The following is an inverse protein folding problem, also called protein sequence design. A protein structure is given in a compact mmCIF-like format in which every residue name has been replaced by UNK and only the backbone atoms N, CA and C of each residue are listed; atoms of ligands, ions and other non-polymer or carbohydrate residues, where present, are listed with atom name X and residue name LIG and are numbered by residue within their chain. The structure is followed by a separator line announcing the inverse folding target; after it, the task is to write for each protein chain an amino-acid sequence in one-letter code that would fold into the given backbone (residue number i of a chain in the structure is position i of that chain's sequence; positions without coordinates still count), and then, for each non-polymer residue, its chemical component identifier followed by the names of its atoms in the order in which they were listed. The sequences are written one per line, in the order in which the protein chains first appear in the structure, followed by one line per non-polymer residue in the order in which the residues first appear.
data_IF_724093078014
#
_entry.id   IF_724093078014
#
_cell.length_a   1.000
_cell.length_b   1.000
_cell.length_c   1.000
_cell.angle_alpha   90.00
_cell.angle_beta   90.00
_cell.angle_gamma   90.00
#
_symmetry.space_group_name_H-M   'P 1'
#
loop_
_entity.id
_entity.type
_entity.pdbx_description
1 polymer ?
#
# COMPACT_ATOMS: atom_id res chain seq x y z
N UNK A 1 -12.34 -18.84 -3.96
CA UNK A 1 -12.27 -18.40 -6.01
C UNK A 1 -10.94 -19.41 -5.68
N UNK A 2 -10.25 -19.33 -4.87
CA UNK A 2 -8.80 -20.37 -4.80
C UNK A 2 -8.73 -21.24 -4.06
N UNK A 3 -7.83 -22.35 -4.33
CA UNK A 3 -8.00 -23.95 -3.36
C UNK A 3 -6.96 -23.81 -2.48
N UNK A 4 -6.05 -22.86 -2.29
CA UNK A 4 -5.16 -22.79 -1.36
C UNK A 4 -4.73 -21.11 -1.23
N UNK A 5 -4.34 -20.87 -0.37
CA UNK A 5 -3.84 -19.42 0.57
C UNK A 5 -2.98 -19.31 0.77
N UNK A 6 -2.01 -18.27 0.18
CA UNK A 6 -0.60 -17.69 1.01
C UNK A 6 0.03 -16.31 1.43
N UNK A 7 -0.37 -16.24 2.31
CA UNK A 7 -0.18 -15.01 3.08
C UNK A 7 1.41 -14.83 3.40
N UNK A 8 2.20 -13.80 2.25
CA UNK A 8 3.84 -12.97 3.02
C UNK A 8 3.16 -12.29 3.78
N UNK A 9 4.16 -12.54 5.15
CA UNK A 9 4.47 -11.66 6.08
C UNK A 9 6.16 -10.94 6.25
N UNK A 10 6.29 -9.90 5.89
CA UNK A 10 7.97 -9.48 5.57
C UNK A 10 7.51 -7.53 5.52
N UNK A 11 8.70 -7.31 6.59
CA UNK A 11 8.86 -6.26 6.67
C UNK A 11 10.38 -5.70 6.25
N UNK A 12 9.74 -5.18 4.95
CA UNK A 12 10.41 -4.79 3.65
C UNK A 12 11.46 -3.80 4.00
N UNK A 13 12.60 -3.42 4.02
CA UNK A 13 13.91 -2.56 4.62
C UNK A 13 14.09 -1.71 3.55
N UNK A 14 14.07 -1.91 2.12
CA UNK A 14 14.63 -1.45 0.95
C UNK A 14 13.20 -0.67 0.69
N UNK A 15 12.21 -0.75 1.20
CA UNK A 15 10.85 0.30 0.70
C UNK A 15 10.77 1.70 1.60
N UNK A 16 11.93 1.82 2.84
CA UNK A 16 11.61 2.94 3.91
C UNK A 16 12.19 3.55 3.39
N UNK A 17 12.46 4.88 3.29
CA UNK A 17 13.24 6.13 3.13
C UNK A 17 13.31 6.56 4.40
N UNK A 18 12.76 6.37 5.53
CA UNK A 18 12.76 6.62 6.63
C UNK A 18 13.28 5.68 8.21
N UNK A 19 14.44 5.69 8.31
CA UNK A 19 15.21 4.64 8.83
C UNK A 19 14.44 4.69 10.45
N UNK A 20 13.73 5.77 10.93
CA UNK A 20 12.87 5.56 11.77
C UNK A 20 11.82 4.79 11.47
N UNK A 21 11.26 5.30 10.67
CA UNK A 21 9.83 4.55 10.47
C UNK A 21 10.16 2.91 10.51
N UNK A 22 10.86 2.47 9.33
CA UNK A 22 11.54 1.21 9.84
C UNK A 22 11.69 0.50 11.03
N UNK A 23 12.60 1.74 11.85
CA UNK A 23 12.28 0.62 13.30
C UNK A 23 10.96 0.47 14.19
N UNK A 24 10.69 1.77 13.89
CA UNK A 24 8.96 2.00 14.80
C UNK A 24 8.00 1.37 14.23
N UNK A 25 8.22 0.52 12.72
CA UNK A 25 7.04 -0.52 12.47
C UNK A 25 6.99 -1.65 13.27
N UNK A 26 5.45 -2.11 13.54
CA UNK A 26 4.59 -2.62 14.09
C UNK A 26 5.08 -3.78 13.75
N UNK A 27 5.96 -5.10 14.59
CA UNK A 27 5.95 -6.66 13.76
C UNK A 27 5.36 -7.33 15.37
N UNK A 28 4.31 -7.92 15.27
CA UNK A 28 3.42 -8.45 15.70
C UNK A 28 3.26 -9.85 15.47
N UNK A 29 4.38 -10.79 14.97
CA UNK A 29 4.05 -12.20 14.24
C UNK A 29 3.41 -12.89 15.02
N UNK A 30 2.89 -12.95 16.31
CA UNK A 30 1.87 -14.16 16.76
C UNK A 30 0.63 -13.30 16.65
N UNK A 31 0.07 -12.11 16.58
CA UNK A 31 -1.11 -11.89 16.00
C UNK A 31 -1.41 -12.02 14.49
N UNK A 32 -0.28 -11.59 14.17
CA UNK A 32 -0.62 -11.66 11.93
C UNK A 32 -0.73 -13.42 12.41
N UNK A 33 -0.28 -14.29 12.76
CA UNK A 33 -0.50 -15.32 12.45
C UNK A 33 -1.89 -16.05 13.09
N UNK A 34 -2.12 -15.38 14.51
CA UNK A 34 -3.45 -16.04 14.72
C UNK A 34 -4.42 -15.37 14.08
N UNK A 35 -4.54 -14.32 13.38
CA UNK A 35 -5.75 -13.62 12.58
C UNK A 35 -5.51 -14.02 11.11
N UNK A 36 -4.48 -14.50 10.45
CA UNK A 36 -4.52 -15.87 9.52
C UNK A 36 -4.72 -17.08 9.13
N UNK A 37 -4.45 -17.47 10.68
CA UNK A 37 -5.51 -18.66 11.28
C UNK A 37 -6.28 -18.67 10.94
N UNK A 38 -6.91 -17.93 11.61
CA UNK A 38 -8.93 -17.21 11.89
C UNK A 38 -9.16 -16.93 10.78
N UNK A 39 -8.45 -16.38 9.92
CA UNK A 39 -9.24 -16.18 8.17
C UNK A 39 -9.14 -17.41 7.26
N UNK A 40 -8.26 -18.67 8.01
CA UNK A 40 -8.01 -19.86 7.28
C UNK A 40 -7.32 -19.55 6.13
N UNK A 41 -6.34 -18.98 6.54
CA UNK A 41 -4.98 -19.29 5.50
C UNK A 41 -4.61 -20.28 5.60
N UNK A 42 -3.90 -21.07 4.41
CA UNK A 42 -3.35 -22.32 4.69
C UNK A 42 -1.63 -22.42 4.91
N UNK A 43 -1.07 -21.62 4.30
CA UNK A 43 0.52 -21.29 3.88
C UNK A 43 0.63 -19.80 4.45
N UNK A 44 2.02 -19.62 5.30
CA UNK A 44 2.47 -18.08 5.54
C UNK A 44 3.98 -18.51 5.24
N UNK A 45 4.41 -17.22 4.30
CA UNK A 45 5.94 -17.26 3.75
C UNK A 45 6.22 -16.07 4.85
N UNK A 46 7.36 -16.40 5.77
CA UNK A 46 7.75 -15.50 6.76
C UNK A 46 9.68 -15.12 6.38
N UNK A 47 9.77 -14.79 4.92
CA UNK A 47 11.27 -14.67 4.55
C UNK A 47 11.79 -14.05 5.63
N UNK A 48 13.86 -13.88 5.64
CA UNK A 48 14.13 -13.05 6.21
C UNK A 48 14.61 -12.25 4.73
N UNK A 49 15.36 -11.01 5.48
CA UNK A 49 16.09 -10.29 4.80
C UNK A 49 17.13 -10.96 3.81
N UNK A 50 17.89 -11.58 4.01
CA UNK A 50 19.09 -12.26 3.64
C UNK A 50 18.51 -13.67 2.47
N UNK A 51 17.50 -14.33 2.77
CA UNK A 51 16.50 -14.95 1.44
C UNK A 51 16.21 -13.95 0.72
N UNK A 52 15.49 -13.41 0.87
CA UNK A 52 15.05 -12.52 0.01
C UNK A 52 15.73 -11.68 -0.89
N UNK A 53 17.06 -10.93 -0.18
CA UNK A 53 18.56 -10.01 -1.03
C UNK A 53 19.46 -10.85 -0.66
N UNK A 54 20.08 -11.76 -1.13
CA UNK A 54 21.39 -12.69 -1.01
C UNK A 54 22.36 -11.77 -2.09
N UNK A 55 21.52 -10.68 -2.79
CA UNK A 55 22.74 -9.80 -3.88
C UNK A 55 23.24 -8.77 -3.14
N UNK A 56 22.40 -8.37 -2.04
CA UNK A 56 22.51 -7.44 -1.24
C UNK A 56 21.66 -5.68 -1.97
N UNK A 57 20.57 -6.45 -2.67
CA UNK A 57 19.52 -5.17 -3.18
C UNK A 57 20.11 -4.94 -4.64
N UNK A 58 21.52 -5.56 -5.34
CA UNK A 58 21.83 -5.01 -6.14
C UNK A 58 21.09 -4.95 -7.47
N UNK A 59 20.25 -5.76 -7.49
CA UNK A 59 19.35 -6.05 -8.82
C UNK A 59 18.18 -5.28 -7.79
N UNK A 60 17.46 -4.78 -9.16
CA UNK A 60 16.41 -4.09 -9.16
C UNK A 60 15.18 -3.93 -9.83
N UNK A 61 14.08 -3.21 -9.53
CA UNK A 61 12.94 -3.04 -10.55
C UNK A 61 12.82 -1.47 -10.18
N UNK A 62 12.28 -0.90 -11.54
CA UNK A 62 12.30 0.41 -11.45
C UNK A 62 10.85 0.88 -12.25
N UNK A 63 10.01 1.17 -11.94
CA UNK A 63 9.29 2.39 -13.37
C UNK A 63 9.70 3.97 -12.98
N UNK A 64 9.01 4.13 -14.48
CA UNK A 64 9.93 5.71 -14.48
C UNK A 64 8.87 6.77 -14.50
N UNK A 65 7.77 6.69 -14.86
CA UNK A 65 5.98 7.75 -14.44
C UNK A 65 5.29 7.40 -13.18
N UNK A 66 4.79 5.70 -12.93
CA UNK A 66 3.37 6.20 -11.61
C UNK A 66 4.38 6.46 -10.55
N UNK A 67 5.54 5.97 -10.44
CA UNK A 67 6.74 5.57 -9.06
C UNK A 67 7.25 7.03 -9.10
N UNK A 68 7.32 8.33 -10.18
CA UNK A 68 7.51 9.54 -9.71
C UNK A 68 6.42 10.75 -9.00
N UNK A 69 5.76 10.30 -8.95
CA UNK A 69 4.45 11.46 -8.59
C UNK A 69 3.96 10.71 -7.22
N UNK A 70 3.21 11.38 -6.28
CA UNK A 70 2.38 11.71 -5.06
C UNK A 70 3.76 10.38 -4.15
N UNK A 71 3.15 9.28 -3.66
CA UNK A 71 4.49 8.82 -2.54
C UNK A 71 5.68 8.62 -3.51
N UNK A 72 5.23 8.36 -4.51
CA UNK A 72 7.49 8.47 -5.02
C UNK A 72 7.74 9.75 -5.24
N UNK A 73 6.71 10.64 -5.19
CA UNK A 73 7.40 11.79 -4.99
C UNK A 73 8.48 12.46 -3.61
N UNK A 74 7.24 11.92 -2.84
CA UNK A 74 7.80 12.31 -1.35
C UNK A 74 8.79 11.46 -0.68
N UNK A 75 8.86 10.13 -1.48
CA UNK A 75 9.34 9.09 -1.16
C UNK A 75 10.46 7.98 -1.68
N UNK A 76 11.85 9.15 -2.51
CA UNK A 76 12.41 8.39 -3.22
C UNK A 76 13.05 6.99 -3.14
N UNK A 77 12.60 5.66 -4.11
CA UNK A 77 13.64 4.88 -4.20
C UNK A 77 12.19 3.56 -3.28
N UNK A 78 11.04 4.24 -2.54
CA UNK A 78 10.01 3.69 -1.77
C UNK A 78 9.53 2.48 -3.34
N UNK A 79 8.92 2.74 -4.14
CA UNK A 79 8.75 2.06 -5.03
C UNK A 79 9.69 0.99 -5.57
N UNK A 80 11.15 1.26 -5.92
CA UNK A 80 12.19 0.05 -6.26
C UNK A 80 11.95 -0.87 -5.37
N UNK A 81 11.93 -0.51 -4.28
CA UNK A 81 11.73 -1.23 -2.80
C UNK A 81 10.57 -2.23 -2.89
N UNK A 82 9.51 -1.52 -2.81
CA UNK A 82 8.21 -2.48 -3.44
C UNK A 82 7.76 -3.57 -4.38
N UNK A 83 8.21 -2.76 -5.66
CA UNK A 83 8.63 -3.73 -6.71
C UNK A 83 9.49 -4.96 -7.07
N UNK A 84 10.38 -4.71 -6.41
CA UNK A 84 11.88 -5.51 -6.47
C UNK A 84 10.92 -7.06 -5.41
N UNK A 85 10.67 -6.54 -4.39
CA UNK A 85 9.95 -7.29 -3.07
C UNK A 85 8.83 -8.06 -3.81
N UNK A 86 8.36 -7.42 -4.50
CA UNK A 86 6.69 -7.94 -4.70
C UNK A 86 7.30 -9.25 -5.71
N UNK A 87 7.82 -8.71 -6.88
CA UNK A 87 8.51 -9.80 -7.94
C UNK A 87 9.09 -10.64 -7.17
N UNK A 88 10.20 -10.61 -6.43
CA UNK A 88 10.51 -12.13 -5.68
C UNK A 88 9.32 -12.85 -5.05
N UNK A 89 8.36 -12.31 -4.38
CA UNK A 89 8.12 -12.66 -3.76
C UNK A 89 6.73 -13.56 -5.20
N UNK A 90 6.24 -13.19 -5.56
CA UNK A 90 5.49 -13.63 -6.54
C UNK A 90 6.37 -14.95 -7.88
N UNK A 91 7.50 -14.45 -7.58
CA UNK A 91 8.83 -15.54 -8.30
C UNK A 91 8.40 -17.08 -7.20
N UNK A 92 8.81 -16.82 -5.79
CA UNK A 92 8.65 -17.73 -5.14
C UNK A 92 7.20 -18.68 -4.85
N UNK A 93 6.49 -17.84 -5.09
CA UNK A 93 5.00 -18.34 -4.90
C UNK A 93 4.07 -19.18 -5.92
N UNK A 94 4.84 -19.11 -7.08
CA UNK A 94 4.36 -19.63 -8.87
C UNK A 94 4.73 -20.85 -8.68
N UNK A 95 5.84 -21.52 -8.17
CA UNK A 95 6.46 -22.73 -8.08
C UNK A 95 5.68 -23.92 -8.09
N UNK A 96 4.73 -24.56 -9.01
CA UNK A 96 3.89 -25.44 -9.22
C UNK A 96 2.59 -25.44 -9.25
N UNK A 97 2.11 -24.14 -9.46
CA UNK A 97 0.70 -23.54 -9.24
C UNK A 97 0.44 -23.61 -10.75
N UNK A 98 -0.78 -23.53 -11.40
CA UNK A 98 -1.48 -23.32 -12.76
C UNK A 98 -0.96 -21.66 -12.99
N UNK A 99 -0.68 -21.65 -14.21
CA UNK A 99 -0.79 -20.38 -14.45
C UNK A 99 -2.35 -19.62 -14.18
N UNK A 100 -2.85 -20.52 -15.04
CA UNK A 100 -4.22 -19.61 -15.00
C UNK A 100 -5.35 -19.74 -13.64
N UNK A 101 -4.70 -19.87 -12.39
CA UNK A 101 -5.07 -19.70 -11.13
C UNK A 101 -4.62 -19.08 -10.17
N UNK A 102 -3.41 -18.19 -10.61
CA UNK A 102 -2.75 -17.29 -10.06
C UNK A 102 -3.31 -16.38 -9.62
N UNK A 103 -3.64 -16.02 -8.47
CA UNK A 103 -4.58 -14.18 -8.12
C UNK A 103 -3.41 -13.63 -6.93
N UNK A 104 -3.29 -12.98 -7.01
CA UNK A 104 -2.65 -11.65 -5.92
C UNK A 104 -3.81 -10.66 -5.31
N UNK A 105 -3.95 -10.45 -4.27
CA UNK A 105 -4.80 -10.10 -3.80
C UNK A 105 -4.07 -8.46 -2.91
N UNK A 106 -4.53 -7.35 -3.51
CA UNK A 106 -3.82 -6.43 -2.88
C UNK A 106 -4.89 -5.23 -2.35
N UNK A 107 -4.76 -4.31 -1.04
CA UNK A 107 -5.67 -4.07 -1.09
C UNK A 107 -5.84 -2.61 -1.71
N UNK A 108 -6.80 -1.72 -1.70
CA UNK A 108 -6.93 -0.63 -2.70
C UNK A 108 -6.82 0.94 -1.68
N UNK A 109 -6.34 0.77 -0.56
CA UNK A 109 -5.97 1.65 0.30
C UNK A 109 -4.29 2.00 -0.59
N UNK A 110 -3.71 1.41 -0.77
CA UNK A 110 -2.07 1.45 -1.57
C UNK A 110 -2.11 1.33 -2.91
N UNK A 111 -2.93 2.71 -3.82
CA UNK A 111 -3.78 1.91 -4.93
C UNK A 111 -2.82 2.84 -5.71
N UNK A 112 -1.93 3.08 -4.98
CA UNK A 112 -0.66 3.74 -6.06
C UNK A 112 -0.03 2.56 -6.33
N UNK A 113 0.52 1.90 -5.34
CA UNK A 113 0.91 0.84 -5.36
C UNK A 113 0.01 -0.24 -5.67
N UNK A 114 -0.65 -0.60 -5.76
CA UNK A 114 -1.61 -1.82 -6.77
C UNK A 114 -1.26 -1.24 -8.14
N UNK A 115 -1.81 -0.14 -8.42
CA UNK A 115 -1.65 0.54 -10.29
C UNK A 115 0.05 0.06 -10.70
N UNK A 116 1.22 0.15 -10.10
CA UNK A 116 2.38 -0.23 -10.16
C UNK A 116 2.64 -1.38 -10.28
N UNK A 117 2.28 -2.46 -9.59
CA UNK A 117 2.27 -4.09 -9.56
C UNK A 117 1.67 -4.71 -10.75
N UNK A 118 0.10 -4.00 -10.87
CA UNK A 118 -0.40 -4.43 -12.10
C UNK A 118 0.24 -4.14 -13.60
N UNK A 119 0.76 -2.81 -13.31
CA UNK A 119 1.67 -2.50 -14.76
C UNK A 119 3.34 -3.56 -14.78
N UNK A 120 3.59 -3.54 -13.56
CA UNK A 120 4.93 -4.93 -13.51
C UNK A 120 4.43 -6.17 -13.77
N UNK A 121 3.20 -7.11 -13.41
CA UNK A 121 2.86 -7.84 -13.87
C UNK A 121 2.96 -7.98 -15.21
N UNK A 122 1.59 -6.70 -16.10
CA UNK A 122 1.31 -7.02 -17.59
C UNK A 122 2.99 -6.84 -17.83
N UNK A 123 4.06 -5.86 -17.70
CA UNK A 123 4.93 -5.60 -18.76
C UNK A 123 5.94 -6.88 -18.66
N UNK A 124 5.75 -7.55 -17.39
CA UNK A 124 7.17 -8.98 -17.39
C UNK A 124 6.33 -10.32 -17.93
N UNK A 125 5.09 -9.93 -18.39
CA UNK A 125 4.57 -11.35 -18.31
C UNK A 125 4.12 -11.90 -17.36
N UNK A 126 4.42 -11.81 -16.13
CA UNK A 126 3.80 -12.83 -15.21
C UNK A 126 2.83 -13.25 -15.00
N UNK A 127 2.66 -14.57 -14.75
CA UNK A 127 1.21 -15.18 -15.22
C UNK A 127 0.02 -14.86 -13.62
N UNK A 128 -0.11 -14.16 -13.31
CA UNK A 128 -0.80 -13.31 -11.96
C UNK A 128 -2.08 -12.70 -12.16
N UNK A 129 -2.91 -12.50 -12.00
CA UNK A 129 -4.43 -11.84 -11.75
C UNK A 129 -4.23 -11.07 -10.61
N UNK A 130 -3.96 -9.81 -10.87
CA UNK A 130 -3.53 -8.67 -9.57
C UNK A 130 -5.28 -7.82 -9.04
N UNK A 131 -5.88 -8.37 -8.25
CA UNK A 131 -7.41 -8.42 -7.64
C UNK A 131 -7.57 -7.41 -6.78
N UNK A 132 -7.83 -6.11 -7.19
CA UNK A 132 -8.03 -4.89 -5.97
C UNK A 132 -9.15 -5.23 -4.71
N UNK A 133 -8.91 -5.15 -3.63
CA UNK A 133 -9.80 -5.34 -2.76
C UNK A 133 -10.02 -4.07 -1.96
N UNK A 134 -11.46 -4.05 -1.63
CA UNK A 134 -11.89 -2.62 -1.24
C UNK A 134 -10.74 -1.98 -0.12
N UNK A 135 -10.80 -0.93 0.37
CA UNK A 135 -10.07 -0.49 1.19
C UNK A 135 -11.20 -0.38 2.61
N UNK A 136 -10.67 -1.43 3.66
CA UNK A 136 -10.75 -1.94 5.03
C UNK A 136 -11.10 -0.73 5.81
N UNK A 137 -12.09 -0.36 6.48
CA UNK A 137 -12.46 0.96 6.84
C UNK A 137 -12.75 0.52 8.59
N UNK A 138 -12.31 1.47 9.89
CA UNK A 138 -13.13 1.13 11.11
C UNK A 138 -14.30 1.94 11.06
N UNK A 139 -14.96 1.53 11.98
CA UNK A 139 -16.45 2.08 12.36
C UNK A 139 -16.47 3.70 12.10
N UNK A 140 -15.86 4.49 12.22
CA UNK A 140 -15.28 6.26 11.95
C UNK A 140 -15.21 6.33 10.63
N UNK A 141 -14.69 5.22 9.74
CA UNK A 141 -14.36 5.92 8.06
C UNK A 141 -12.95 5.88 8.10
N UNK A 142 -12.32 6.06 8.94
CA UNK A 142 -10.77 5.71 9.03
C UNK A 142 -10.30 4.68 8.31
N UNK A 143 -9.52 4.81 7.49
CA UNK A 143 -9.11 3.86 6.62
C UNK A 143 -7.80 2.86 7.61
N UNK A 144 -8.00 1.33 7.64
CA UNK A 144 -6.87 0.51 8.72
C UNK A 144 -5.66 0.86 8.21
N UNK A 145 -4.61 0.47 9.58
CA UNK A 145 -3.60 0.76 8.79
C UNK A 145 -2.67 0.41 10.20
N UNK A 146 -1.49 -0.05 10.04
CA UNK A 146 -0.76 -0.26 11.49
C UNK A 146 -0.24 0.62 12.03
N UNK A 147 -0.46 1.90 11.07
CA UNK A 147 0.07 3.35 11.88
C UNK A 147 -0.90 3.89 12.57
N UNK A 148 -2.17 3.34 12.66
CA UNK A 148 -2.99 4.38 13.48
C UNK A 148 -3.07 4.04 14.99
N UNK A 149 -2.19 2.98 15.14
CA UNK A 149 -1.74 2.46 16.65
C UNK A 149 -0.57 3.97 17.07
N UNK A 150 -0.21 4.21 16.51
CA UNK A 150 0.75 5.50 16.74
C UNK A 150 0.19 6.71 17.46
N UNK A 151 -1.47 6.78 16.66
CA UNK A 151 -2.04 7.75 17.18
C UNK A 151 -2.33 7.88 18.35
N UNK A 152 -2.08 9.36 19.32
CA UNK A 152 -2.47 10.02 20.16
C UNK A 152 -3.73 10.15 20.49
N UNK A 153 -4.58 9.87 21.42
CA UNK A 153 -6.66 10.03 21.62
C UNK A 153 -6.87 10.72 21.01
N UNK A 154 -6.25 12.07 20.99
CA UNK A 154 -6.64 13.24 20.41
C UNK A 154 -6.66 13.29 18.63
N UNK A 155 -5.40 12.97 18.23
CA UNK A 155 -5.30 12.66 16.39
C UNK A 155 -5.83 11.51 16.46
N UNK A 156 -6.09 10.54 17.15
CA UNK A 156 -7.14 9.35 17.14
C UNK A 156 -8.66 10.00 16.37
N UNK A 157 -9.03 10.78 17.45
CA UNK A 157 -10.24 11.38 17.25
C UNK A 157 -10.34 12.54 15.62
N UNK A 158 -9.59 13.20 15.35
CA UNK A 158 -9.45 14.07 14.22
C UNK A 158 -8.88 12.72 13.23
N UNK A 159 -8.35 11.60 13.04
CA UNK A 159 -8.23 11.21 11.96
C UNK A 159 -9.01 11.00 11.03
N UNK A 160 -10.03 10.41 11.25
CA UNK A 160 -11.44 10.04 10.54
C UNK A 160 -11.86 11.22 9.46
N UNK A 161 -11.55 12.76 10.14
CA UNK A 161 -11.56 13.56 8.68
C UNK A 161 -11.05 13.36 7.50
N UNK A 162 -9.60 12.78 7.45
CA UNK A 162 -9.48 12.08 6.59
C UNK A 162 -9.90 11.94 5.08
N UNK A 163 -10.51 10.73 5.56
CA UNK A 163 -11.60 10.07 4.94
C UNK A 163 -12.85 10.50 4.20
N UNK A 164 -13.69 11.40 5.30
CA UNK A 164 -14.52 12.45 5.30
C UNK A 164 -14.38 13.38 4.19
N UNK A 165 -12.99 13.99 4.29
CA UNK A 165 -13.15 15.46 3.80
C UNK A 165 -12.59 14.62 2.07
N UNK A 166 -12.27 13.57 2.17
CA UNK A 166 -11.73 13.12 0.17
C UNK A 166 -12.97 13.10 -0.09
N UNK A 167 -13.93 12.35 0.39
CA UNK A 167 -15.33 12.14 -0.29
C UNK A 167 -16.15 13.38 -0.35
N UNK A 168 -16.39 14.23 0.68
CA UNK A 168 -17.13 15.78 0.82
C UNK A 168 -16.80 16.66 -0.02
N UNK A 169 -15.08 17.16 -0.13
CA UNK A 169 -14.49 17.99 -0.76
C UNK A 169 -14.68 18.21 -2.60
N UNK A 170 -15.30 19.28 -3.11
CA UNK A 170 -15.77 19.26 -3.90
C UNK A 170 -14.20 19.29 -4.85
N UNK A 171 -12.92 19.94 -4.52
CA UNK A 171 -12.29 19.86 -5.03
C UNK A 171 -10.76 19.55 -3.96
N UNK A 172 -9.21 19.45 -4.61
CA UNK A 172 -8.65 18.85 -3.97
C UNK A 172 -7.99 20.38 -2.90
N UNK A 173 -7.90 21.35 -4.08
CA UNK A 173 -7.89 22.62 -2.92
C UNK A 173 -8.18 22.51 -1.77
N UNK A 174 -10.03 22.84 -1.98
CA UNK A 174 -10.72 23.03 -1.04
C UNK A 174 -10.54 21.95 0.24
N UNK A 175 -9.76 20.59 -0.03
CA UNK A 175 -10.02 19.50 0.65
C UNK A 175 -8.68 19.41 1.27
N UNK A 176 -8.06 19.99 0.52
CA UNK A 176 -6.61 21.03 1.64
C UNK A 176 -6.51 21.94 2.55
N UNK A 177 -7.31 23.09 2.16
CA UNK A 177 -7.50 23.79 3.30
C UNK A 177 -8.70 23.61 4.41
N UNK A 178 -9.51 22.28 4.35
CA UNK A 178 -9.94 21.84 5.38
C UNK A 178 -9.44 20.97 6.26
N UNK A 179 -8.47 19.95 5.69
CA UNK A 179 -7.45 19.23 6.52
C UNK A 179 -6.78 20.04 6.80
N UNK A 180 -5.75 21.06 6.67
CA UNK A 180 -4.84 22.07 7.11
C UNK A 180 -5.82 22.46 8.40
N UNK A 181 -7.40 23.11 7.97
CA UNK A 181 -7.39 23.55 9.37
C UNK A 181 -7.89 22.88 10.55
N UNK A 182 -7.82 21.53 10.42
CA UNK A 182 -8.13 20.14 11.16
C UNK A 182 -7.38 19.82 12.11
N UNK A 183 -5.94 20.06 11.81
CA UNK A 183 -4.65 20.02 12.15
C UNK A 183 -4.08 19.01 11.13
N UNK A 184 -3.70 18.92 10.16
CA UNK A 184 -3.04 17.83 9.44
C UNK A 184 -2.17 18.62 8.26
N UNK A 185 -1.05 18.37 8.89
CA UNK A 185 0.16 18.79 8.07
C UNK A 185 0.15 18.00 6.26
N UNK A 186 -0.54 18.83 5.09
CA UNK A 186 -0.59 17.85 4.03
C UNK A 186 0.91 17.75 3.50
N UNK A 187 0.89 16.18 3.05
CA UNK A 187 2.28 15.70 1.81
C UNK A 187 1.75 16.23 0.38
N UNK A 188 0.81 15.67 0.56
CA UNK A 188 0.00 15.52 -0.98
C UNK A 188 -1.65 15.86 -0.92
N UNK A 189 -2.33 16.34 -1.53
CA UNK A 189 -3.78 15.58 -1.86
C UNK A 189 -4.03 16.61 -3.54
N UNK A 190 -3.88 15.41 -3.95
CA UNK A 190 -4.05 15.42 -6.10
C UNK A 190 -5.38 14.92 -6.30
N UNK A 191 -6.57 15.04 -7.49
CA UNK A 191 -7.01 14.61 -7.89
C UNK A 191 -6.18 13.82 -9.44
N UNK A 192 -6.18 12.50 -9.60
CA UNK A 192 -5.10 12.32 -10.59
C UNK A 192 -5.81 10.93 -11.02
N UNK A 193 -6.09 10.27 -12.39
CA UNK A 193 -5.72 9.10 -13.30
C UNK A 193 -4.34 8.82 -13.36
N UNK A 194 -3.81 7.20 -12.76
CA UNK A 194 -3.19 6.63 -12.44
C UNK A 194 -2.82 5.36 -13.69
N UNK A 195 -2.09 4.91 -14.31
CA UNK A 195 -1.91 4.21 -15.05
C UNK A 195 -1.60 4.43 -16.49
N UNK A 196 -1.50 3.64 -17.58
CA UNK A 196 -1.63 3.61 -19.01
C UNK A 196 -2.92 3.19 -19.59
N UNK A 197 -3.65 2.96 -18.86
CA UNK A 197 -5.31 2.66 -19.57
C UNK A 197 -6.23 3.79 -19.26
N UNK A 198 -6.19 3.76 -20.82
CA UNK A 198 -7.54 4.74 -21.08
C UNK A 198 -9.07 4.34 -20.60
N UNK A 199 -9.36 3.44 -19.61
CA UNK A 199 -10.41 3.37 -18.71
C UNK A 199 -9.92 3.59 -17.06
N UNK A 200 -8.83 3.69 -16.89
CA UNK A 200 -8.65 3.96 -15.46
C UNK A 200 -9.20 5.61 -14.79
N UNK A 201 -10.22 5.11 -13.75
CA UNK A 201 -11.12 6.03 -13.22
C UNK A 201 -10.07 7.24 -12.63
N UNK A 202 -10.27 8.42 -12.09
CA UNK A 202 -9.93 9.58 -11.41
C UNK A 202 -9.84 9.08 -10.11
N UNK A 203 -9.19 9.60 -9.22
CA UNK A 203 -9.17 9.44 -7.81
C UNK A 203 -8.70 10.71 -7.34
N UNK A 204 -8.99 10.46 -6.19
CA UNK A 204 -8.60 11.72 -5.32
C UNK A 204 -7.60 11.24 -4.16
N UNK A 205 -6.07 11.41 -4.06
CA UNK A 205 -5.29 10.82 -3.45
C UNK A 205 -5.00 11.80 -2.83
N UNK A 206 -4.59 10.71 -1.15
CA UNK A 206 -4.01 12.26 0.01
C UNK A 206 -2.68 11.03 0.37
N UNK A 207 -1.49 12.19 1.24
CA UNK A 207 -1.07 11.71 2.19
C UNK A 207 -0.60 12.81 3.23
N UNK A 208 -0.80 12.58 4.06
CA UNK A 208 -1.16 13.79 5.40
C UNK A 208 -0.51 13.37 6.76
N UNK A 209 -0.04 13.96 7.37
CA UNK A 209 0.51 13.63 8.62
C UNK A 209 -0.28 14.31 9.89
N UNK A 210 -0.59 13.48 10.74
CA UNK A 210 -1.26 14.03 12.37
C UNK A 210 -0.21 13.88 12.91
N UNK A 211 0.78 14.68 13.35
CA UNK A 211 1.71 14.93 14.27
C UNK A 211 2.87 14.32 13.70
N UNK A 212 3.39 13.32 13.91
CA UNK A 212 4.65 12.56 13.14
C UNK A 212 3.92 11.29 12.61
N UNK A 213 2.64 11.14 12.36
CA UNK A 213 2.17 9.28 12.08
C UNK A 213 1.67 10.16 10.76
N UNK A 214 2.37 9.74 9.77
CA UNK A 214 1.78 9.50 8.01
C UNK A 214 0.75 9.13 7.74
N UNK A 215 -0.38 9.43 7.24
CA UNK A 215 -1.81 8.75 7.17
C UNK A 215 -1.95 9.07 5.24
N UNK A 216 -2.45 7.73 4.65
CA UNK A 216 -2.58 7.59 3.45
C UNK A 216 -4.01 7.50 3.49
N UNK A 217 -5.03 7.44 2.48
CA UNK A 217 -6.05 7.68 1.67
C UNK A 217 -6.23 7.62 0.43
N UNK A 218 -7.07 7.43 -0.29
CA UNK A 218 -7.83 7.38 -1.94
C UNK A 218 -9.48 7.30 -2.02
N UNK A 219 -10.18 8.03 -2.58
CA UNK A 219 -11.35 7.84 -3.52
C UNK A 219 -11.59 7.73 -4.55
N UNK A 220 -12.27 7.09 -5.14
CA UNK A 220 -12.71 7.35 -6.77
C UNK A 220 -13.47 8.35 -6.78
N UNK A 221 -13.18 9.23 -7.71
CA UNK A 221 -13.86 10.01 -8.46
C UNK A 221 -15.04 9.84 -9.45
N UNK A 222 -16.50 10.40 -9.16
CA UNK A 222 -17.54 9.66 -9.99
C UNK A 222 -16.71 10.82 -11.20
#
# INVERSE_FOLDING_TARGET
ECSTTLLSIFVNPTQFDDPMDLERYPRTLEADLAIAQAAGVDHVLLPTPDELYPDGYTYKIQESVVSTVLCGASRPGHFDGVLTVVMKLLQIAQVGVDPARQRLYMGEKDHQQLTLIRGMVEAFFLPWAVIGCPTVRETDGLAMSSRNSRLTAEQRRIAPHLAKVLREAPDAATGRTTLEAAGFRIDYLEDRTLGTSHTAAARRYTAAFLGETRLIDNVALD
#
